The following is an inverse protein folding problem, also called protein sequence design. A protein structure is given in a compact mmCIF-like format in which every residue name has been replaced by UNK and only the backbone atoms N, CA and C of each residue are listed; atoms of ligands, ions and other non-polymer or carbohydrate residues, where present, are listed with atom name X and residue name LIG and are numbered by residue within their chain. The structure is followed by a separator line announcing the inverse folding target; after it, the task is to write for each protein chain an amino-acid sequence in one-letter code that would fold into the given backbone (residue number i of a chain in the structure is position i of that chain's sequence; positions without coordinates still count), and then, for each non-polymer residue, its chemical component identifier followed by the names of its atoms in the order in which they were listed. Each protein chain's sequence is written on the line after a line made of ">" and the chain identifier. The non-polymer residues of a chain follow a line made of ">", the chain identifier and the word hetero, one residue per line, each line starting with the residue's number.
data_IF_775295897400
#
_entry.id   IF_775295897400
#
_cell.length_a   1.000
_cell.length_b   1.000
_cell.length_c   1.000
_cell.angle_alpha   90.00
_cell.angle_beta   90.00
_cell.angle_gamma   90.00
#
_symmetry.space_group_name_H-M   'P 1'
#
loop_
_entity.id
_entity.type
_entity.pdbx_description
1 polymer ?
#
# COMPACT_ATOMS: atom_id res chain seq x y z
N UNK A 1 -10.68 22.12 -10.73
CA UNK A 1 -11.54 21.02 -10.56
C UNK A 1 -11.33 20.15 -11.91
N UNK A 2 -10.28 18.96 -11.36
CA UNK A 2 -9.81 17.99 -12.09
C UNK A 2 -10.13 16.68 -11.62
N UNK A 3 -10.54 15.38 -12.57
CA UNK A 3 -11.04 13.85 -12.16
C UNK A 3 -9.49 13.08 -12.59
N UNK A 4 -9.34 12.58 -11.07
CA UNK A 4 -7.81 11.62 -10.53
C UNK A 4 -7.66 10.99 -10.44
N UNK A 5 -6.92 9.71 -10.07
CA UNK A 5 -6.94 8.46 -9.61
C UNK A 5 -6.17 8.45 -8.56
N UNK A 6 -6.73 8.18 -7.40
CA UNK A 6 -6.12 7.87 -5.54
C UNK A 6 -6.27 6.72 -5.45
N UNK A 7 -4.91 6.26 -4.51
CA UNK A 7 -4.50 5.35 -3.78
C UNK A 7 -3.93 5.48 -2.54
N UNK A 8 -5.39 4.89 -1.41
CA UNK A 8 -5.41 4.74 -0.15
C UNK A 8 -4.36 4.03 0.12
N UNK A 9 -3.06 3.91 1.00
CA UNK A 9 -1.99 2.88 1.05
C UNK A 9 -1.88 2.86 2.62
N UNK A 10 -2.29 1.76 2.80
CA UNK A 10 -1.95 1.64 4.09
C UNK A 10 -0.81 1.06 4.10
N UNK A 11 0.37 0.78 4.94
CA UNK A 11 1.53 0.32 5.57
C UNK A 11 1.02 -0.25 6.55
N UNK A 12 1.26 -1.75 6.84
CA UNK A 12 0.73 -2.69 7.84
C UNK A 12 2.25 -2.70 8.83
N UNK A 13 3.23 -2.53 8.44
CA UNK A 13 4.55 -3.37 9.13
C UNK A 13 5.62 -2.52 8.49
N UNK A 14 5.50 -1.25 7.98
CA UNK A 14 6.29 -0.05 7.26
C UNK A 14 7.99 -0.34 8.49
N UNK A 15 9.14 -0.23 7.83
CA UNK A 15 10.04 -0.03 8.87
C UNK A 15 10.47 -2.01 9.04
N UNK A 16 10.41 -3.10 8.22
CA UNK A 16 10.30 -4.22 9.14
C UNK A 16 10.78 -5.04 8.14
N UNK A 17 11.29 -4.47 6.13
CA UNK A 17 11.83 -5.42 5.65
C UNK A 17 13.57 -4.65 5.83
N UNK A 18 14.67 -5.39 6.35
CA UNK A 18 15.94 -5.45 6.08
C UNK A 18 16.62 -6.34 7.40
N UNK A 19 18.04 -6.81 7.12
CA UNK A 19 18.75 -7.32 7.50
C UNK A 19 19.30 -7.31 9.07
N UNK A 20 18.97 -7.63 10.39
CA UNK A 20 18.73 -7.09 11.44
C UNK A 20 16.94 -6.56 12.12
N UNK A 21 16.23 -6.67 11.29
CA UNK A 21 15.16 -6.19 11.68
C UNK A 21 14.57 -7.31 11.58
N UNK A 22 14.88 -8.76 11.24
CA UNK A 22 13.93 -9.93 11.34
C UNK A 22 14.14 -10.11 12.68
N UNK A 23 14.96 -10.28 13.85
CA UNK A 23 14.82 -10.31 15.11
C UNK A 23 13.74 -9.98 15.86
N UNK A 24 13.32 -10.68 16.38
CA UNK A 24 11.54 -10.17 18.06
C UNK A 24 12.13 -9.01 18.54
N UNK A 25 11.44 -8.10 17.96
CA UNK A 25 11.86 -6.69 19.14
C UNK A 25 12.22 -6.91 20.35
N UNK A 26 13.42 -6.70 20.53
CA UNK A 26 13.13 -6.61 22.00
C UNK A 26 12.63 -5.35 22.17
N UNK A 27 11.85 -5.71 23.61
CA UNK A 27 11.02 -4.77 24.29
C UNK A 27 12.11 -3.84 24.66
N UNK A 28 12.52 -2.58 24.33
CA UNK A 28 11.99 -1.01 24.83
C UNK A 28 12.21 -0.02 23.72
N UNK A 29 11.19 0.37 22.92
CA UNK A 29 10.92 2.21 22.62
C UNK A 29 9.78 2.15 21.65
N UNK A 30 8.57 2.85 22.46
CA UNK A 30 7.04 3.07 22.37
C UNK A 30 6.45 2.08 21.19
N UNK A 31 5.49 1.44 21.88
CA UNK A 31 4.50 0.86 21.06
C UNK A 31 3.46 1.92 19.51
N UNK A 32 4.42 2.76 19.39
CA UNK A 32 3.69 3.34 18.06
C UNK A 32 3.45 2.69 16.76
N UNK A 33 2.15 2.88 16.58
CA UNK A 33 1.53 2.12 15.52
C UNK A 33 2.88 2.38 14.19
N UNK A 34 3.23 1.49 13.71
CA UNK A 34 4.07 1.00 12.30
C UNK A 34 3.04 1.49 10.93
N UNK A 35 1.71 1.72 11.82
CA UNK A 35 0.76 1.74 10.31
C UNK A 35 0.89 2.89 10.14
N UNK A 36 0.62 3.34 8.67
CA UNK A 36 0.51 4.52 8.02
C UNK A 36 -0.13 4.49 7.10
N UNK A 37 -0.94 5.19 6.80
CA UNK A 37 -1.75 5.74 5.93
C UNK A 37 -1.53 6.19 4.98
N UNK A 38 -1.20 6.94 3.60
CA UNK A 38 -1.16 7.67 2.53
C UNK A 38 -1.62 7.89 1.28
N UNK A 39 -2.55 8.91 1.26
CA UNK A 39 -3.30 9.09 0.13
C UNK A 39 -2.46 9.83 -0.93
N UNK A 40 -2.56 9.17 -2.30
CA UNK A 40 -1.54 9.70 -3.30
C UNK A 40 -1.96 9.87 -4.45
N UNK A 41 -2.18 10.51 -5.51
CA UNK A 41 -2.24 10.89 -7.24
C UNK A 41 -1.44 9.43 -7.48
N UNK A 42 -2.13 8.84 -8.45
CA UNK A 42 -1.66 7.78 -9.37
C UNK A 42 -1.91 8.05 -10.69
N UNK A 43 -0.81 7.82 -11.49
CA UNK A 43 -1.21 8.20 -13.29
C UNK A 43 -2.13 6.90 -13.55
N UNK A 44 -1.82 5.98 -13.26
CA UNK A 44 -2.78 4.64 -13.60
C UNK A 44 -3.09 3.51 -12.22
N UNK A 45 -3.73 3.26 -12.46
CA UNK A 45 -4.51 2.39 -11.42
C UNK A 45 -4.20 0.71 -11.85
N UNK A 46 -2.81 0.43 -12.62
CA UNK A 46 -2.32 -0.71 -12.58
C UNK A 46 -1.24 -1.14 -11.28
N UNK A 47 -1.76 -2.38 -11.04
CA UNK A 47 -0.94 -3.40 -9.65
C UNK A 47 0.18 -2.75 -9.96
N UNK A 48 0.96 -2.87 -10.85
CA UNK A 48 2.14 -2.48 -11.07
C UNK A 48 2.66 -0.79 -10.69
N UNK A 49 1.68 -0.12 -11.30
CA UNK A 49 2.18 1.28 -10.81
C UNK A 49 1.78 1.58 -9.41
N UNK A 50 1.13 0.56 -9.15
CA UNK A 50 0.51 1.11 -7.22
C UNK A 50 1.77 0.20 -6.53
N UNK A 51 2.25 -0.89 -7.10
CA UNK A 51 3.58 -1.52 -6.17
C UNK A 51 4.74 -0.44 -6.48
N UNK A 52 4.50 -0.09 -7.35
CA UNK A 52 6.01 1.06 -7.71
C UNK A 52 5.91 2.12 -6.55
N UNK A 53 4.83 3.00 -6.76
CA UNK A 53 4.35 4.25 -5.32
C UNK A 53 4.84 3.38 -4.21
N UNK A 54 3.91 1.78 -3.70
CA UNK A 54 3.94 1.54 -2.42
C UNK A 54 6.02 1.36 -2.06
N UNK A 55 6.40 1.21 -3.30
CA UNK A 55 8.39 0.44 -2.84
C UNK A 55 8.87 2.28 -2.69
N UNK A 56 8.28 3.37 -3.37
CA UNK A 56 8.76 4.71 -3.45
C UNK A 56 8.57 5.25 -2.04
N UNK A 57 7.22 5.03 -1.54
CA UNK A 57 6.83 5.54 -0.33
C UNK A 57 7.70 4.74 1.10
N UNK A 58 7.42 3.48 0.66
CA UNK A 58 8.39 2.96 1.48
C UNK A 58 9.98 3.09 1.77
N UNK A 59 10.54 3.42 0.65
CA UNK A 59 11.97 4.17 0.77
C UNK A 59 12.17 5.06 1.31
N UNK A 60 11.06 6.25 1.06
CA UNK A 60 11.25 7.61 1.63
C UNK A 60 10.87 7.57 2.99
N UNK A 61 10.59 6.64 4.21
CA UNK A 61 10.20 5.97 5.35
C UNK A 61 11.56 5.49 5.97
N UNK A 62 12.28 5.12 5.13
CA UNK A 62 13.92 4.32 5.36
C UNK A 62 13.98 2.84 5.21
N UNK A 63 12.99 2.37 4.14
CA UNK A 63 13.27 0.91 3.83
C UNK A 63 14.20 0.90 2.75
N UNK A 64 15.10 -0.13 2.44
CA UNK A 64 16.06 -0.42 1.68
C UNK A 64 15.42 -0.54 0.61
N UNK A 65 15.62 -0.54 -0.84
CA UNK A 65 15.76 -0.67 -2.17
C UNK A 65 15.57 -2.35 -2.02
N UNK A 66 16.94 -2.92 -1.76
CA UNK A 66 17.27 -4.18 -1.96
C UNK A 66 16.00 -5.22 -1.07
N UNK A 67 15.61 -4.73 -0.08
CA UNK A 67 14.57 -5.51 0.90
C UNK A 67 13.19 -5.47 0.13
N UNK A 68 12.87 -4.48 -0.70
CA UNK A 68 11.50 -4.13 -1.44
C UNK A 68 11.54 -5.23 -2.95
N UNK A 69 13.03 -5.43 -3.21
CA UNK A 69 12.59 -6.46 -4.48
C UNK A 69 11.74 -7.71 -4.70
N UNK A 70 11.69 -8.05 -3.45
CA UNK A 70 10.31 -9.32 -3.49
C UNK A 70 8.96 -9.02 -3.15
N UNK A 71 8.93 -7.63 -2.86
CA UNK A 71 7.69 -7.44 -2.62
C UNK A 71 6.80 -7.31 -3.97
N UNK A 72 5.29 -8.27 -3.90
CA UNK A 72 4.74 -8.39 -4.66
C UNK A 72 2.76 -8.37 -4.04
N UNK A 73 2.45 -8.59 -5.84
CA UNK A 73 0.73 -8.59 -5.31
C UNK A 73 0.72 -9.94 -4.82
N UNK A 74 -0.01 -10.02 -3.51
CA UNK A 74 -0.18 -10.79 -2.90
C UNK A 74 -2.22 -11.14 -3.50
N UNK A 75 -2.34 -12.32 -4.24
CA UNK A 75 -3.86 -12.37 -4.71
C UNK A 75 -4.77 -12.87 -3.69
N UNK A 76 -5.34 -12.19 -3.36
CA UNK A 76 -6.83 -12.18 -2.68
C UNK A 76 -7.85 -12.56 -3.36
N UNK A 77 -8.55 -13.85 -3.22
CA UNK A 77 -9.88 -14.40 -3.42
C UNK A 77 -10.62 -13.66 -2.51
N UNK A 78 -10.96 -12.52 -3.69
CA UNK A 78 -12.68 -11.91 -3.17
C UNK A 78 -12.61 -10.82 -2.86
N UNK A 79 -11.47 -10.01 -3.47
CA UNK A 79 -11.06 -8.34 -2.90
C UNK A 79 -12.01 -7.72 -3.44
N UNK A 80 -12.83 -6.79 -3.31
CA UNK A 80 -13.50 -5.77 -3.77
C UNK A 80 -12.58 -4.88 -4.58
N UNK A 81 -13.37 -4.25 -5.85
CA UNK A 81 -12.82 -3.53 -7.43
C UNK A 81 -11.93 -2.52 -6.50
N UNK A 82 -10.54 -2.81 -6.69
CA UNK A 82 -9.69 -1.72 -6.83
C UNK A 82 -8.85 -1.87 -5.23
N UNK A 83 -8.97 -3.29 -4.84
CA UNK A 83 -8.31 -3.52 -3.45
C UNK A 83 -7.38 -4.51 -4.00
N UNK A 84 -5.83 -3.73 -3.47
CA UNK A 84 -4.87 -4.70 -3.84
C UNK A 84 -3.47 -4.88 -2.45
N UNK A 85 -3.66 -6.07 -2.15
CA UNK A 85 -2.39 -6.48 -1.08
C UNK A 85 -0.91 -6.35 -1.36
N UNK A 86 0.06 -6.01 -1.01
CA UNK A 86 1.50 -6.79 -1.26
C UNK A 86 2.24 -7.08 0.31
N UNK A 87 2.72 -8.06 -0.35
CA UNK A 87 3.52 -9.46 0.61
C UNK A 87 4.96 -9.11 0.07
N UNK A 88 5.90 -9.76 0.88
CA UNK A 88 7.17 -10.41 0.30
C UNK A 88 7.14 -11.75 0.02
N UNK A 89 7.98 -12.08 -1.16
CA UNK A 89 8.09 -13.58 -0.87
C UNK A 89 8.74 -14.37 0.32
N UNK A 90 8.19 -15.53 0.52
CA UNK A 90 9.03 -16.11 1.86
C UNK A 90 10.33 -16.73 1.66
N UNK A 91 10.89 -16.80 0.75
CA UNK A 91 11.69 -18.08 0.55
C UNK A 91 13.44 -16.85 1.14
N UNK A 92 13.30 -15.69 1.55
CA UNK A 92 14.55 -14.85 2.15
C UNK A 92 14.74 -14.71 3.21
N UNK A 93 13.69 -14.60 4.34
CA UNK A 93 14.18 -14.51 5.67
C UNK A 93 13.27 -15.39 6.51
N UNK A 94 12.88 -16.69 6.52
CA UNK A 94 12.24 -17.79 7.06
C UNK A 94 11.26 -16.87 7.99
N UNK A 95 10.57 -15.68 7.76
CA UNK A 95 10.23 -15.10 8.73
C UNK A 95 8.68 -14.75 7.83
N UNK A 96 7.70 -14.95 8.43
CA UNK A 96 6.26 -15.43 7.96
C UNK A 96 5.53 -14.56 8.52
N UNK A 97 5.23 -13.21 8.08
CA UNK A 97 4.14 -12.06 8.17
C UNK A 97 2.81 -12.64 8.71
N UNK A 98 1.76 -12.88 9.45
CA UNK A 98 0.63 -13.07 9.70
C UNK A 98 0.05 -11.80 8.82
N UNK A 99 0.45 -10.52 8.62
CA UNK A 99 -0.34 -9.28 7.81
C UNK A 99 0.95 -9.55 6.13
N UNK A 100 -0.20 -8.53 5.17
CA UNK A 100 0.41 -7.65 4.16
C UNK A 100 1.38 -7.03 4.76
N UNK A 101 2.30 -6.75 4.07
CA UNK A 101 3.14 -5.33 4.20
C UNK A 101 2.13 -4.20 3.53
N UNK A 102 1.63 -4.19 2.74
CA UNK A 102 0.73 -2.87 2.54
C UNK A 102 -0.79 -3.59 1.85
N UNK A 103 -1.79 -3.01 2.09
CA UNK A 103 -3.07 -2.77 1.85
C UNK A 103 -3.72 -1.42 0.69
N UNK A 104 -3.82 -1.50 -0.12
CA UNK A 104 -3.73 -0.36 -0.71
C UNK A 104 -5.71 -0.80 -1.53
N UNK A 105 -6.25 0.72 -2.03
CA UNK A 105 -7.63 0.98 -2.53
C UNK A 105 -7.42 1.94 -3.57
N UNK A 106 -7.91 0.95 -4.61
CA UNK A 106 -7.37 2.32 -5.69
C UNK A 106 -9.15 2.79 -5.85
N UNK A 107 -8.99 4.36 -6.39
CA UNK A 107 -10.17 4.42 -6.44
C UNK A 107 -10.62 6.24 -7.70
N UNK A 108 -11.20 6.57 -8.26
CA UNK A 108 -11.65 8.10 -8.74
C UNK A 108 -12.08 8.98 -7.87
N UNK A 109 -11.48 10.45 -7.88
CA UNK A 109 -11.35 10.97 -7.03
C UNK A 109 -11.45 12.28 -7.90
N UNK A 110 -12.84 13.71 -7.55
CA UNK A 110 -12.47 14.88 -7.81
C UNK A 110 -11.20 15.68 -6.91
N UNK A 111 -10.44 16.60 -7.30
CA UNK A 111 -9.45 17.14 -6.72
C UNK A 111 -10.07 18.78 -6.83
N UNK A 112 -10.10 19.97 -6.16
CA UNK A 112 -10.97 20.66 -5.77
C UNK A 112 -10.25 21.60 -4.57
N UNK A 113 -9.24 22.71 -5.22
CA UNK A 113 -8.37 23.29 -3.87
C UNK A 113 -8.06 22.28 -3.46
N UNK A 114 -6.87 21.37 -3.35
CA UNK A 114 -6.21 20.90 -2.89
C UNK A 114 -7.21 19.73 -2.04
N UNK A 115 -8.34 19.64 -1.91
CA UNK A 115 -9.35 18.66 -1.52
C UNK A 115 -9.67 17.45 -2.46
N UNK A 116 -10.00 16.26 -2.03
CA UNK A 116 -10.42 15.01 -2.96
C UNK A 116 -11.46 14.63 -2.40
N UNK A 117 -12.42 14.80 -3.21
CA UNK A 117 -13.67 13.82 -3.07
C UNK A 117 -13.80 12.73 -3.62
N UNK A 118 -13.61 11.82 -3.19
CA UNK A 118 -13.89 9.65 -3.87
C UNK A 118 -15.45 9.93 -4.58
N UNK A 119 -15.40 9.41 -5.50
CA UNK A 119 -16.53 9.13 -6.52
C UNK A 119 -17.06 7.91 -6.24
N UNK A 120 -18.27 7.86 -5.95
CA UNK A 120 -18.55 6.65 -6.29
C UNK A 120 -19.81 6.26 -7.32
N UNK A 121 -19.75 5.27 -8.22
CA UNK A 121 -20.26 5.08 -9.70
C UNK A 121 -22.22 4.81 -9.09
N UNK A 122 -22.82 5.43 -9.75
CA UNK A 122 -24.12 4.90 -9.91
C UNK A 122 -24.70 4.54 -11.00
N UNK A 123 -25.72 3.48 -11.09
CA UNK A 123 -26.28 2.47 -12.00
C UNK A 123 -26.97 4.25 -12.66
N UNK A 124 -26.68 4.32 -13.78
CA UNK A 124 -27.60 5.24 -15.05
C UNK A 124 -28.37 4.19 -15.40
N UNK A 125 -29.79 4.80 -15.06
CA UNK A 125 -31.14 3.93 -15.46
C UNK A 125 -31.97 4.46 -16.59
N UNK A 126 -31.79 3.56 -17.56
CA UNK A 126 -32.07 4.21 -19.09
C UNK A 126 -33.85 3.85 -19.85
N UNK A 127 -34.86 4.93 -18.38
CA UNK A 127 -36.25 4.95 -18.22
C UNK A 127 -36.46 5.83 -19.64
#
# INVERSE_FOLDING_TARGET
>A
MKLVTLANIQFNRIGTLGPGRGGFPSYVSSGDDRRITVCVELENSTSAAVLEKVKEIAIQKGEHEQDLRRLGQQRDYGADSGGMSFKEDLDVWGTQYSSTYADCEVFPAFEIDGRYFRLQEVQKSDL
#
